data_IF_877312395821
#
_entry.id   IF_877312395821
#
_cell.length_a   1.000
_cell.length_b   1.000
_cell.length_c   1.000
_cell.angle_alpha   90.00
_cell.angle_beta   90.00
_cell.angle_gamma   90.00
#
_symmetry.space_group_name_H-M   'P 1'
#
loop_
_entity.id
_entity.type
_entity.pdbx_description
1 polymer ?
#
# COMPACT_ATOMS: atom_id res chain seq x y z
N UNK A 1 -29.96 -3.63 1.63
CA UNK A 1 -29.06 -2.53 2.20
C UNK A 1 -28.37 -3.03 3.54
N UNK A 2 -28.63 -4.09 3.68
CA UNK A 2 -27.49 -4.76 5.01
C UNK A 2 -26.30 -5.68 4.41
N UNK A 3 -25.83 -5.45 2.99
CA UNK A 3 -25.01 -5.75 2.22
C UNK A 3 -23.78 -5.31 2.67
N UNK A 4 -23.29 -3.61 2.64
CA UNK A 4 -22.49 -2.71 2.55
C UNK A 4 -21.96 -2.97 4.64
N UNK A 5 -22.45 -3.58 5.47
CA UNK A 5 -21.77 -3.42 6.79
C UNK A 5 -22.11 -4.98 6.77
N UNK A 6 -20.90 -5.68 7.23
CA UNK A 6 -20.63 -6.46 8.00
C UNK A 6 -20.89 -7.96 7.64
N UNK A 7 -20.22 -8.91 5.94
CA UNK A 7 -19.62 -9.85 5.49
C UNK A 7 -18.70 -9.28 4.59
N UNK A 8 -18.07 -10.75 4.49
CA UNK A 8 -16.78 -11.05 3.59
C UNK A 8 -17.09 -10.67 2.00
N UNK A 9 -18.26 -10.19 2.05
CA UNK A 9 -19.14 -9.58 0.76
C UNK A 9 -18.25 -8.79 0.54
N UNK A 10 -16.79 -8.69 0.30
CA UNK A 10 -16.70 -7.99 -1.43
C UNK A 10 -16.15 -6.72 -1.41
N UNK A 11 -14.49 -7.04 -1.00
CA UNK A 11 -13.74 -6.19 -1.66
C UNK A 11 -14.32 -5.79 -3.20
N UNK A 12 -14.76 -6.97 -4.01
CA UNK A 12 -14.92 -7.26 -5.45
C UNK A 12 -16.11 -6.51 -6.06
N UNK A 13 -17.47 -6.59 -5.06
CA UNK A 13 -18.77 -5.84 -5.36
C UNK A 13 -18.58 -4.39 -5.26
N UNK A 14 -17.54 -3.55 -4.44
CA UNK A 14 -17.35 -2.30 -4.66
C UNK A 14 -16.86 -2.27 -5.92
N UNK A 15 -15.81 -3.10 -6.33
CA UNK A 15 -15.43 -2.87 -7.73
C UNK A 15 -16.26 -2.45 -8.95
N UNK A 16 -17.14 -3.56 -8.78
CA UNK A 16 -18.43 -3.83 -9.80
C UNK A 16 -19.71 -2.74 -9.73
N UNK A 17 -19.76 -1.97 -8.01
CA UNK A 17 -20.88 -0.86 -8.22
C UNK A 17 -21.00 0.11 -9.67
N UNK A 18 -22.01 0.07 -10.05
CA UNK A 18 -22.56 0.90 -10.69
C UNK A 18 -23.23 2.24 -10.43
N UNK A 19 -23.20 3.46 -10.84
CA UNK A 19 -23.94 4.35 -10.19
C UNK A 19 -25.31 4.66 -10.12
N UNK A 20 -25.81 4.01 -10.76
CA UNK A 20 -27.12 3.38 -10.69
C UNK A 20 -27.51 2.39 -9.29
N UNK A 21 -26.45 1.36 -9.01
CA UNK A 21 -26.60 0.74 -8.49
C UNK A 21 -26.73 1.52 -6.40
N UNK A 22 -26.02 2.45 -6.79
CA UNK A 22 -25.56 3.60 -5.60
C UNK A 22 -26.75 4.22 -5.22
N UNK A 23 -27.46 5.05 -6.25
CA UNK A 23 -28.06 6.21 -6.12
C UNK A 23 -29.66 5.02 -5.90
N UNK A 24 -29.82 3.97 -5.84
CA UNK A 24 -30.66 2.92 -5.45
C UNK A 24 -30.83 3.12 -4.03
N UNK A 25 -29.50 3.35 -3.33
CA UNK A 25 -29.48 3.41 -2.00
C UNK A 25 -30.42 4.37 -1.42
N UNK A 26 -30.70 3.82 -0.05
CA UNK A 26 -31.46 5.27 0.86
C UNK A 26 -30.71 6.22 1.05
N UNK A 27 -30.90 7.48 0.77
CA UNK A 27 -30.48 9.04 1.41
C UNK A 27 -28.99 9.01 0.41
N UNK A 28 -28.99 7.91 -0.46
CA UNK A 28 -27.65 8.41 -1.37
C UNK A 28 -28.11 9.14 -2.92
N UNK A 29 -27.59 10.52 -2.94
CA UNK A 29 -27.68 11.38 -4.18
C UNK A 29 -27.23 10.93 -5.03
N UNK A 30 -27.01 11.44 -6.74
CA UNK A 30 -26.56 11.32 -7.62
C UNK A 30 -24.87 11.93 -7.30
N UNK A 31 -24.90 13.13 -6.82
CA UNK A 31 -23.03 13.47 -6.27
C UNK A 31 -23.00 12.63 -5.44
N UNK A 32 -23.45 11.89 -4.10
CA UNK A 32 -22.41 11.17 -3.68
C UNK A 32 -21.94 9.54 -4.59
N UNK A 33 -23.17 8.93 -5.45
CA UNK A 33 -22.89 8.59 -6.25
C UNK A 33 -21.61 8.11 -6.95
N UNK A 34 -21.63 9.51 -7.67
CA UNK A 34 -20.94 10.00 -8.49
C UNK A 34 -19.44 9.94 -7.98
N UNK A 35 -19.24 10.49 -6.48
CA UNK A 35 -17.87 11.03 -5.78
C UNK A 35 -17.30 9.34 -5.23
N UNK A 36 -18.85 7.88 -4.90
CA UNK A 36 -18.18 7.68 -4.66
C UNK A 36 -17.10 6.25 -5.94
N UNK A 37 -18.14 6.43 -6.75
CA UNK A 37 -17.47 5.84 -8.22
C UNK A 37 -15.90 6.47 -8.38
N UNK A 38 -15.81 7.92 -8.22
CA UNK A 38 -14.64 8.47 -8.81
C UNK A 38 -13.69 7.97 -7.76
N UNK A 39 -14.08 7.70 -6.16
CA UNK A 39 -13.20 6.83 -5.63
C UNK A 39 -12.66 5.91 -5.48
N UNK A 40 -13.41 5.01 -6.52
CA UNK A 40 -13.22 3.84 -6.56
C UNK A 40 -12.44 3.41 -7.78
N UNK A 41 -12.51 3.97 -8.98
CA UNK A 41 -11.83 4.08 -10.23
C UNK A 41 -10.44 4.48 -9.37
N UNK A 42 -10.07 5.75 -8.76
CA UNK A 42 -8.80 6.81 -8.18
C UNK A 42 -8.18 5.42 -7.21
N UNK A 43 -9.12 4.66 -6.54
CA UNK A 43 -8.41 3.43 -5.91
C UNK A 43 -7.76 2.37 -6.51
N UNK A 44 -7.72 2.02 -7.97
CA UNK A 44 -7.11 1.15 -8.92
C UNK A 44 -6.07 1.45 -9.04
N UNK A 45 -6.03 3.02 -8.90
CA UNK A 45 -4.55 3.82 -9.79
C UNK A 45 -3.69 3.59 -8.34
N UNK A 46 -3.92 3.26 -6.84
CA UNK A 46 -2.66 3.54 -5.65
C UNK A 46 -1.93 2.42 -6.12
N UNK A 47 -0.89 3.35 -5.67
CA UNK A 47 0.72 2.02 -5.62
C UNK A 47 0.91 1.02 -5.10
N UNK A 48 1.97 0.14 -5.37
CA UNK A 48 1.51 -1.34 -4.84
C UNK A 48 2.12 -1.60 -3.53
N UNK A 49 2.59 -0.10 -3.11
CA UNK A 49 2.94 -0.34 -1.38
C UNK A 49 1.79 0.02 -0.84
N UNK A 50 0.44 0.77 -1.51
CA UNK A 50 -0.12 0.87 -0.52
C UNK A 50 -1.27 -0.10 -0.36
N UNK A 51 -1.85 -1.14 -1.70
CA UNK A 51 -2.35 -1.93 -2.02
C UNK A 51 -1.71 -3.26 -0.80
N UNK A 52 0.03 -3.13 -0.57
CA UNK A 52 0.37 -4.27 -0.34
C UNK A 52 -0.18 -4.12 2.29
N UNK A 53 -0.33 -2.64 2.14
CA UNK A 53 -0.47 -2.20 3.26
C UNK A 53 -2.18 -2.77 3.62
N UNK A 54 -2.81 -2.30 3.03
CA UNK A 54 -4.08 -2.84 2.53
C UNK A 54 -4.40 -3.87 2.67
N UNK A 55 -3.66 -4.78 2.22
CA UNK A 55 -4.16 -6.43 2.49
C UNK A 55 -4.21 -6.91 4.10
N UNK A 56 -3.92 -5.95 4.97
CA UNK A 56 -3.83 -6.41 6.44
C UNK A 56 -2.82 -7.46 6.72
N UNK A 57 -1.64 -7.59 6.55
CA UNK A 57 -0.72 -8.97 6.43
C UNK A 57 -0.42 -8.60 7.30
N UNK A 58 -0.60 -9.34 8.89
CA UNK A 58 -0.22 -8.78 10.15
C UNK A 58 1.37 -8.82 10.21
N UNK A 59 1.96 -7.29 11.23
CA UNK A 59 3.05 -6.99 11.13
C UNK A 59 3.66 -6.12 9.70
N UNK A 60 3.08 -6.60 8.79
CA UNK A 60 3.34 -5.39 7.34
C UNK A 60 2.55 -3.71 7.53
N UNK A 61 3.12 -2.77 8.61
CA UNK A 61 3.03 -1.63 8.19
C UNK A 61 3.19 -1.26 6.66
N UNK A 62 2.93 0.45 7.33
CA UNK A 62 2.92 1.23 5.66
C UNK A 62 4.75 1.12 5.54
N UNK A 63 5.70 0.99 6.57
CA UNK A 63 6.66 1.34 5.92
C UNK A 63 7.33 0.10 5.31
N UNK A 64 7.27 -1.46 6.06
CA UNK A 64 6.92 -2.73 5.77
C UNK A 64 6.97 -2.70 4.11
N UNK A 65 5.57 -2.51 3.92
CA UNK A 65 5.14 -2.38 2.66
C UNK A 65 5.86 -1.71 1.71
N UNK A 66 6.30 -0.54 1.75
CA UNK A 66 6.81 -0.15 0.72
C UNK A 66 8.24 -0.33 0.87
N UNK A 67 8.96 -1.29 1.92
CA UNK A 67 10.27 -1.87 1.77
C UNK A 67 9.92 -3.23 0.79
N UNK A 68 9.02 -4.34 0.72
CA UNK A 68 8.24 -5.08 0.41
C UNK A 68 8.70 -4.53 -1.25
N UNK A 69 7.57 -3.58 -1.65
CA UNK A 69 7.24 -3.13 -3.08
C UNK A 69 8.36 -2.91 -3.86
N UNK A 70 9.44 -2.00 -2.83
CA UNK A 70 11.11 -2.01 -3.21
C UNK A 70 11.73 -3.27 -3.86
N UNK A 71 11.51 -4.41 -3.21
CA UNK A 71 12.15 -5.51 -3.29
C UNK A 71 11.36 -6.29 -4.50
N UNK A 72 10.30 -6.01 -4.60
CA UNK A 72 9.16 -7.30 -5.36
C UNK A 72 8.74 -6.58 -6.56
N UNK A 73 8.81 -6.89 -7.34
CA UNK A 73 8.15 -6.50 -8.76
C UNK A 73 6.46 -6.54 -8.65
N UNK A 74 5.82 -7.42 -8.53
CA UNK A 74 4.76 -7.64 -8.29
C UNK A 74 3.92 -8.33 -7.20
N UNK A 75 3.00 -9.13 -6.86
CA UNK A 75 2.15 -10.02 -5.67
C UNK A 75 2.75 -11.18 -6.12
N UNK A 76 2.77 -11.54 -7.12
CA UNK A 76 3.12 -13.21 -7.72
C UNK A 76 5.13 -13.40 -7.19
N UNK A 77 5.59 -12.77 -7.11
CA UNK A 77 7.17 -12.40 -6.74
C UNK A 77 7.23 -12.55 -5.58
N UNK A 78 6.13 -12.42 -4.70
CA UNK A 78 5.99 -11.57 -3.20
C UNK A 78 5.12 -13.09 -2.40
N UNK A 79 4.31 -13.83 -3.43
CA UNK A 79 3.73 -14.91 -3.37
C UNK A 79 4.27 -16.34 -2.98
N UNK A 80 5.70 -16.23 -3.98
CA UNK A 80 6.34 -16.83 -4.49
C UNK A 80 7.88 -16.66 -3.53
N UNK A 81 7.78 -15.94 -2.76
CA UNK A 81 9.03 -15.80 -2.18
C UNK A 81 9.27 -16.74 -0.98
N UNK A 82 10.58 -17.03 -0.39
CA UNK A 82 11.10 -17.64 0.35
C UNK A 82 11.47 -17.50 1.95
N UNK A 83 11.42 -17.67 2.93
CA UNK A 83 12.13 -17.06 3.76
C UNK A 83 13.22 -16.01 4.04
N UNK A 84 13.98 -16.77 3.18
CA UNK A 84 15.43 -16.29 2.92
C UNK A 84 15.51 -14.98 2.00
N UNK A 85 14.88 -15.15 1.44
CA UNK A 85 14.38 -13.75 0.24
C UNK A 85 14.30 -12.51 1.22
N UNK A 86 13.04 -13.04 2.00
CA UNK A 86 12.19 -11.99 2.76
C UNK A 86 12.70 -11.68 3.97
N UNK A 87 13.83 -12.35 4.43
CA UNK A 87 14.89 -12.08 5.87
C UNK A 87 16.02 -10.75 4.94
N UNK A 88 16.37 -10.99 3.93
CA UNK A 88 17.30 -10.32 3.55
C UNK A 88 17.05 -8.93 3.19
N UNK A 89 15.94 -8.48 3.44
CA UNK A 89 15.25 -6.93 3.24
C UNK A 89 15.19 -6.32 4.47
N UNK A 90 16.04 -5.52 4.29
CA UNK A 90 15.96 -4.66 6.03
C UNK A 90 15.09 -4.27 6.76
N UNK A 91 14.96 -4.77 8.18
CA UNK A 91 13.83 -4.06 9.10
C UNK A 91 12.95 -5.45 8.66
N UNK A 92 12.90 -6.31 8.04
CA UNK A 92 11.78 -7.32 7.71
C UNK A 92 12.61 -8.88 8.72
N UNK A 93 12.66 -8.92 9.97
CA UNK A 93 12.78 -10.14 10.56
C UNK A 93 12.16 -11.26 10.70
N UNK A 94 12.43 -12.65 11.09
CA UNK A 94 11.65 -13.39 10.72
C UNK A 94 10.58 -13.84 10.83
N UNK A 95 9.63 -12.62 11.97
CA UNK A 95 8.30 -12.86 12.47
C UNK A 95 7.63 -12.05 11.29
N UNK A 96 8.16 -11.40 10.74
CA UNK A 96 7.11 -10.75 9.32
C UNK A 96 7.18 -11.49 8.47
N UNK A 97 8.70 -11.79 8.19
CA UNK A 97 8.49 -13.19 6.95
C UNK A 97 7.45 -14.08 6.83
N UNK A 98 7.47 -14.70 7.86
CA UNK A 98 6.70 -15.41 8.63
C UNK A 98 5.38 -15.18 8.53
N UNK A 99 5.12 -14.03 8.92
CA UNK A 99 3.58 -13.60 8.60
C UNK A 99 3.36 -13.76 7.43
N UNK A 100 4.33 -13.08 6.53
CA UNK A 100 3.64 -12.80 5.03
C UNK A 100 3.33 -14.47 4.62
N UNK A 101 4.85 -15.34 4.73
CA UNK A 101 4.42 -16.48 4.07
C UNK A 101 3.04 -17.04 4.53
N UNK A 102 2.52 -17.13 6.10
CA UNK A 102 1.30 -17.54 6.14
C UNK A 102 0.09 -17.24 5.77
N UNK A 103 0.20 -15.68 5.44
CA UNK A 103 -1.11 -15.22 4.84
C UNK A 103 -1.23 -15.35 3.31
N UNK A 104 0.25 -15.88 2.74
CA UNK A 104 -0.25 -16.41 1.19
C UNK A 104 -0.53 -17.74 1.04
N UNK A 105 -0.15 -18.72 1.92
CA UNK A 105 -0.20 -19.97 2.52
C UNK A 105 -2.01 -20.05 2.59
N UNK A 106 -2.62 -19.10 3.11
CA UNK A 106 -4.26 -18.99 2.96
C UNK A 106 -4.81 -18.95 2.49
N UNK A 107 -5.60 -20.24 1.81
CA UNK A 107 -6.10 -20.27 0.32
C UNK A 107 -7.62 -19.63 0.12
N UNK A 108 -7.92 -18.42 1.22
CA UNK A 108 -9.11 -17.59 1.24
C UNK A 108 -8.06 -16.03 1.00
N UNK A 109 -7.19 -16.05 1.31
CA UNK A 109 -5.98 -15.05 0.60
C UNK A 109 -5.92 -15.41 -0.45
N UNK A 110 -5.61 -16.35 -1.26
CA UNK A 110 -5.54 -16.37 -2.50
C UNK A 110 -6.52 -15.58 -3.18
N UNK A 111 -7.92 -16.74 -2.96
CA UNK A 111 -8.71 -16.56 -3.88
C UNK A 111 -8.93 -14.94 -3.80
N UNK A 112 -8.69 -14.16 -2.66
CA UNK A 112 -9.31 -12.62 -2.44
C UNK A 112 -8.11 -11.54 -3.06
N UNK A 113 -6.88 -12.31 -3.47
CA UNK A 113 -6.21 -11.94 -4.37
C UNK A 113 -6.00 -11.64 -5.96
N UNK A 114 -6.72 -12.65 -6.34
CA UNK A 114 -7.42 -13.82 -7.56
C UNK A 114 -8.49 -12.79 -7.95
N UNK A 115 -9.12 -12.57 -6.95
CA UNK A 115 -10.16 -11.26 -7.39
C UNK A 115 -9.89 -10.25 -7.39
N UNK A 116 -8.88 -9.63 -6.61
CA UNK A 116 -8.52 -8.05 -6.60
C UNK A 116 -7.83 -8.07 -8.21
N UNK A 117 -6.95 -9.07 -8.77
CA UNK A 117 -6.11 -8.66 -9.63
C UNK A 117 -6.94 -8.81 -10.51
N UNK A 118 -8.36 -9.50 -10.60
CA UNK A 118 -9.48 -9.22 -11.99
C UNK A 118 -10.51 -8.09 -11.63
N UNK A 119 -10.32 -6.91 -10.78
CA UNK A 119 -10.79 -5.86 -11.16
C UNK A 119 -10.06 -4.72 -11.58
N UNK A 120 -8.34 -5.41 -12.03
CA UNK A 120 -7.81 -4.55 -12.76
C UNK A 120 -7.12 -3.24 -11.49
N UNK A 121 -6.62 -4.12 -10.00
CA UNK A 121 -6.53 -3.14 -9.15
C UNK A 121 -4.86 -3.41 -9.23
N UNK A 122 -3.57 -2.45 -9.16
CA UNK A 122 -2.56 -2.39 -9.54
C UNK A 122 -1.80 -3.54 -8.19
N UNK A 123 -1.24 -4.61 -8.55
CA UNK A 123 -0.95 -5.63 -7.63
C UNK A 123 1.19 -5.28 -8.62
N UNK A 124 1.22 -4.78 -9.18
CA UNK A 124 2.70 -4.44 -9.24
C UNK A 124 3.24 -3.04 -9.22
N UNK A 125 4.36 -2.92 -8.95
CA UNK A 125 4.98 -1.69 -9.39
C UNK A 125 5.12 -1.01 -10.77
N UNK A 126 5.30 -0.09 -10.84
CA UNK A 126 4.43 0.94 -12.01
C UNK A 126 6.79 1.27 -12.53
N UNK A 127 7.12 1.46 -13.11
CA UNK A 127 8.33 1.92 -13.68
C UNK A 127 7.86 3.52 -13.10
N UNK A 128 7.61 4.37 -13.38
CA UNK A 128 6.75 5.80 -12.87
C UNK A 128 6.85 5.98 -11.61
N UNK A 129 6.57 4.68 -10.53
CA UNK A 129 6.84 4.58 -8.76
C UNK A 129 8.45 4.81 -8.64
N UNK A 130 9.33 4.60 -9.64
CA UNK A 130 10.49 4.13 -9.46
C UNK A 130 11.18 5.35 -10.04
N UNK A 131 10.00 6.98 -10.71
CA UNK A 131 10.76 7.93 -11.68
C UNK A 131 10.76 8.61 -10.52
N UNK A 132 11.69 9.00 -9.83
CA UNK A 132 12.48 10.19 -8.63
C UNK A 132 13.29 9.57 -7.26
N UNK A 133 13.08 8.36 -7.66
CA UNK A 133 13.82 7.48 -6.37
C UNK A 133 15.36 8.15 -6.91
N UNK A 134 15.98 8.69 -6.12
CA UNK A 134 17.41 8.66 -6.44
C UNK A 134 18.84 8.69 -4.71
N UNK A 135 19.77 8.25 -5.05
CA UNK A 135 20.37 7.49 -4.13
C UNK A 135 21.31 9.11 -3.44
N UNK A 136 20.69 10.73 -3.31
CA UNK A 136 21.42 10.99 -3.14
C UNK A 136 21.84 11.75 -1.87
N UNK A 137 20.90 11.15 -0.80
CA UNK A 137 20.70 11.18 0.44
C UNK A 137 21.46 9.79 1.36
N UNK A 138 21.38 8.77 0.30
CA UNK A 138 22.11 7.56 0.82
C UNK A 138 22.94 7.56 1.86
N UNK A 139 22.73 6.69 3.04
CA UNK A 139 22.85 6.49 4.43
C UNK A 139 23.14 7.82 5.27
N UNK A 140 22.49 8.98 4.85
CA UNK A 140 22.08 10.48 5.67
C UNK A 140 21.41 10.05 6.43
N UNK A 141 21.04 10.55 7.58
CA UNK A 141 19.95 10.61 8.83
C UNK A 141 19.41 12.00 8.95
N UNK A 142 18.04 12.17 8.54
CA UNK A 142 17.79 13.53 8.23
C UNK A 142 16.69 13.65 9.33
N UNK A 143 17.00 15.02 10.47
CA UNK A 143 15.51 15.71 10.92
C UNK A 143 14.75 16.47 10.31
N UNK A 144 13.84 16.16 10.34
CA UNK A 144 12.92 17.68 9.65
C UNK A 144 12.11 18.26 11.06
N UNK A 145 12.97 19.58 11.90
CA UNK A 145 11.98 20.66 12.37
C UNK A 145 12.09 21.67 12.05
N UNK A 146 10.81 22.59 12.70
CA UNK A 146 10.65 23.94 12.21
C UNK A 146 9.03 23.95 11.15
N UNK A 147 8.78 25.35 10.72
CA UNK A 147 7.78 25.46 10.49
C UNK A 147 7.84 25.50 8.71
N UNK A 148 7.20 24.87 8.14
CA UNK A 148 7.56 25.29 6.28
C UNK A 148 6.68 25.76 5.66
N UNK A 149 7.19 26.43 4.16
CA UNK A 149 6.30 27.02 3.78
C UNK A 149 5.98 27.14 2.53
N UNK A 150 7.10 26.08 1.63
CA UNK A 150 6.72 25.19 0.68
C UNK A 150 6.15 23.83 0.66
N UNK A 151 6.42 23.07 1.46
CA UNK A 151 6.07 21.63 1.47
C UNK A 151 6.04 21.25 2.95
N UNK A 152 4.38 20.30 3.06
CA UNK A 152 4.09 19.47 4.58
C UNK A 152 5.73 19.04 5.10
N UNK A 153 5.48 19.14 6.25
CA UNK A 153 5.71 17.94 6.85
C UNK A 153 6.34 16.53 6.45
N UNK A 154 5.26 15.92 6.16
CA UNK A 154 5.19 14.73 5.19
C UNK A 154 5.65 14.34 3.76
N UNK A 155 5.47 15.61 3.07
CA UNK A 155 6.16 15.76 1.79
C UNK A 155 7.40 16.01 2.08
N UNK A 156 8.34 16.44 3.20
CA UNK A 156 9.49 16.47 3.42
C UNK A 156 9.80 14.76 3.58
N UNK A 157 9.23 14.61 4.45
CA UNK A 157 9.93 12.81 4.61
C UNK A 157 9.55 11.81 3.65
N UNK A 158 8.78 12.01 2.67
CA UNK A 158 8.55 11.60 1.18
C UNK A 158 9.60 12.17 0.46
N UNK A 159 10.06 13.31 0.48
CA UNK A 159 11.33 13.72 -0.62
C UNK A 159 12.81 12.86 -0.12
N UNK A 160 12.82 12.57 0.85
CA UNK A 160 13.93 12.44 2.17
C UNK A 160 14.12 10.88 2.10
N UNK A 161 13.03 9.92 1.53
CA UNK A 161 13.16 8.46 1.83
C UNK A 161 13.51 8.49 0.27
N UNK A 162 12.42 9.55 -0.78
CA UNK A 162 12.56 8.91 -2.57
C UNK A 162 14.17 9.26 -2.62
N UNK A 163 15.16 10.18 -1.54
CA UNK A 163 16.31 10.14 -2.36
C UNK A 163 17.43 9.54 -1.43
N UNK A 164 16.50 8.00 -1.05
CA UNK A 164 17.56 6.86 -0.09
C UNK A 164 17.55 7.27 1.22
N UNK A 165 17.29 8.60 1.55
CA UNK A 165 17.56 9.27 3.29
C UNK A 165 16.75 8.41 4.57
N UNK A 166 17.24 8.45 5.44
CA UNK A 166 16.38 8.10 6.49
C UNK A 166 16.05 9.12 7.33
N UNK A 167 14.42 9.24 7.37
CA UNK A 167 13.77 10.27 8.66
C UNK A 167 14.25 9.49 9.61
N UNK A 168 14.72 10.54 10.97
CA UNK A 168 14.74 9.89 12.01
C UNK A 168 14.10 11.47 12.99
N UNK A 169 13.66 10.95 14.40
CA UNK A 169 13.04 11.83 14.60
C UNK A 169 13.48 13.21 15.87
N UNK A 170 14.52 12.46 16.27
CA UNK A 170 15.37 12.92 17.34
C UNK A 170 16.85 12.85 16.56
N UNK A 171 17.66 14.38 17.08
CA UNK A 171 19.59 14.58 16.69
C UNK A 171 20.03 13.34 17.51
N UNK A 172 20.75 12.24 17.19
CA UNK A 172 21.66 11.64 18.05
C UNK A 172 23.12 11.66 17.64
N UNK A 173 24.07 10.89 18.54
CA UNK A 173 25.66 11.42 18.15
C UNK A 173 26.18 10.26 16.84
N UNK A 174 24.71 9.56 16.16
CA UNK A 174 24.83 8.93 14.90
C UNK A 174 24.34 9.44 14.17
N UNK A 175 23.36 10.93 13.61
CA UNK A 175 22.79 11.08 12.82
C UNK A 175 23.33 12.32 12.17
#
# INVERSE_FOLDING_TARGET
ASCLVGSEMCIRDRYQLTAEDIKNLDRMGEKSAENIIKGIKASKEVPFERVLFALGIRFVGETVAKKIAKSFNNIEELENADLEKLTSIDEIGEKIAQSILTYFTNPLNRELIERLKSTGLQLYRREEDLSGYTDKLAGQSIVISGVFTHHSRDEYKELIEKNGGKNVGSISAKT
#
